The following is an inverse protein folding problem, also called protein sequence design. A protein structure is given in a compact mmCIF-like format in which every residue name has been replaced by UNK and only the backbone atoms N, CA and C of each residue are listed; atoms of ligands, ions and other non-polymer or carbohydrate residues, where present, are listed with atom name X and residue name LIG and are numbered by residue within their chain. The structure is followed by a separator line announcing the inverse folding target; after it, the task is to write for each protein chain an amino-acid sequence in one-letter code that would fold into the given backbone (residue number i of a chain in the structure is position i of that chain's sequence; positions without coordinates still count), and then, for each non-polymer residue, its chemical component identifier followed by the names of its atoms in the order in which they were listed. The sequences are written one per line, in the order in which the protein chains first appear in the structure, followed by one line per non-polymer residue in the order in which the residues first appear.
data_IF_788899061412
#
_entry.id   IF_788899061412
#
_cell.length_a   1.000
_cell.length_b   1.000
_cell.length_c   1.000
_cell.angle_alpha   90.00
_cell.angle_beta   90.00
_cell.angle_gamma   90.00
#
_symmetry.space_group_name_H-M   'P 1'
#
loop_
_entity.id
_entity.type
_entity.pdbx_description
1 polymer ?
#
# COMPACT_ATOMS: atom_id res chain seq x y z
N UNK A 1 45.98 -10.43 17.96
CA UNK A 1 44.76 -9.99 18.64
C UNK A 1 44.15 -9.30 17.61
N UNK A 2 43.77 -10.32 16.70
CA UNK A 2 42.82 -9.79 15.62
C UNK A 2 41.26 -9.65 16.31
N UNK A 3 40.59 -8.64 16.29
CA UNK A 3 39.46 -8.45 16.29
C UNK A 3 38.94 -8.69 14.49
N UNK A 4 38.23 -9.84 14.38
CA UNK A 4 36.95 -9.97 13.42
C UNK A 4 35.67 -9.42 13.70
N UNK A 5 35.36 -8.21 12.78
CA UNK A 5 34.39 -7.80 12.36
C UNK A 5 33.41 -8.78 11.53
N UNK A 6 32.83 -9.48 12.26
CA UNK A 6 32.48 -10.61 11.59
C UNK A 6 30.59 -9.42 11.42
N UNK A 7 30.58 -8.55 10.24
CA UNK A 7 29.70 -7.85 10.06
C UNK A 7 28.47 -8.77 8.82
N UNK A 8 27.70 -9.46 9.38
CA UNK A 8 26.74 -10.14 8.44
C UNK A 8 26.06 -9.02 8.23
N UNK A 9 26.14 -8.07 6.67
CA UNK A 9 25.53 -7.32 6.44
C UNK A 9 23.68 -8.25 6.48
N UNK A 10 22.92 -7.71 7.25
CA UNK A 10 21.77 -7.88 7.04
C UNK A 10 21.12 -7.81 5.48
N UNK A 11 21.29 -8.87 4.34
CA UNK A 11 20.81 -8.58 3.31
C UNK A 11 19.26 -8.47 3.55
N UNK A 12 18.96 -6.67 3.08
CA UNK A 12 17.29 -6.82 3.10
C UNK A 12 16.95 -7.49 1.93
N UNK A 13 15.98 -8.24 2.45
CA UNK A 13 14.80 -9.22 1.54
C UNK A 13 13.68 -9.03 1.45
N UNK A 14 12.85 -8.16 0.52
CA UNK A 14 11.23 -8.25 -0.03
C UNK A 14 10.94 -9.95 0.09
N UNK A 15 9.84 -10.19 0.59
CA UNK A 15 9.35 -11.28 0.47
C UNK A 15 8.19 -11.28 -0.23
N UNK A 16 8.64 -11.95 -1.45
CA UNK A 16 7.22 -11.44 -2.56
C UNK A 16 7.09 -13.04 -2.81
N UNK A 17 5.45 -12.94 -2.44
CA UNK A 17 4.72 -14.16 -2.91
C UNK A 17 4.24 -14.06 -4.05
N UNK A 18 3.66 -15.38 -4.93
CA UNK A 18 2.77 -15.25 -6.11
C UNK A 18 1.27 -15.47 -5.50
N UNK A 19 1.07 -15.67 -4.46
CA UNK A 19 -0.70 -15.09 -4.44
C UNK A 19 -0.45 -13.38 -3.71
N UNK A 20 -1.29 -13.03 -4.89
CA UNK A 20 -1.54 -11.53 -5.04
C UNK A 20 -0.45 -10.83 -4.93
N UNK A 21 1.02 -11.05 -5.77
CA UNK A 21 1.85 -10.71 -5.91
C UNK A 21 2.66 -9.84 -4.70
N UNK A 22 2.45 -10.65 -3.33
CA UNK A 22 1.97 -9.61 -1.89
C UNK A 22 3.25 -9.52 -1.71
N UNK A 23 3.78 -8.79 -0.84
CA UNK A 23 4.88 -8.62 -0.46
C UNK A 23 4.93 -8.19 1.49
N UNK A 24 5.36 -9.49 2.17
CA UNK A 24 5.15 -9.59 3.15
C UNK A 24 5.37 -8.82 4.07
N UNK A 25 7.11 -8.75 4.29
CA UNK A 25 7.94 -7.99 5.05
C UNK A 25 8.66 -7.21 4.23
N UNK A 26 9.19 -6.02 4.80
CA UNK A 26 10.62 -5.11 4.51
C UNK A 26 11.01 -4.99 5.63
N UNK A 27 12.33 -6.24 5.85
CA UNK A 27 13.10 -5.56 7.27
C UNK A 27 14.37 -5.20 7.36
N UNK A 28 14.65 -3.85 8.25
CA UNK A 28 15.53 -2.89 7.88
C UNK A 28 16.23 -2.54 9.45
N UNK A 29 17.63 -1.39 9.19
CA UNK A 29 18.33 -1.30 10.28
C UNK A 29 17.59 -0.94 11.70
N UNK A 30 16.07 -0.45 11.37
CA UNK A 30 15.11 0.32 11.86
C UNK A 30 14.01 -0.06 12.47
N UNK A 31 14.64 -1.69 12.16
CA UNK A 31 12.96 -3.01 11.89
C UNK A 31 12.06 -3.18 10.83
N UNK A 32 11.03 -4.26 11.34
CA UNK A 32 10.29 -4.18 10.26
C UNK A 32 9.08 -2.99 9.99
N UNK A 33 9.25 -2.62 8.51
CA UNK A 33 8.47 -1.69 7.94
C UNK A 33 6.88 -2.14 7.91
N UNK A 34 6.79 -3.29 7.56
CA UNK A 34 5.14 -3.65 7.99
C UNK A 34 4.74 -4.40 8.52
N UNK A 35 3.14 -4.51 9.41
CA UNK A 35 2.52 -5.05 9.63
C UNK A 35 1.81 -6.51 8.75
N UNK A 36 2.20 -7.61 9.72
CA UNK A 36 1.48 -8.61 8.94
C UNK A 36 0.38 -8.88 9.99
N UNK A 37 -1.04 -9.17 9.63
CA UNK A 37 -1.75 -9.58 10.76
C UNK A 37 -0.84 -11.38 11.34
N UNK A 38 -0.83 -11.31 12.68
CA UNK A 38 -0.76 -12.80 13.04
C UNK A 38 -1.59 -14.06 12.72
N UNK A 39 -2.78 -13.68 12.33
CA UNK A 39 -3.74 -14.88 11.38
C UNK A 39 -3.62 -15.13 10.43
N UNK A 40 -2.68 -14.19 9.51
CA UNK A 40 -3.24 -14.06 7.88
C UNK A 40 -2.80 -15.50 7.32
N UNK A 41 -3.23 -15.75 6.25
CA UNK A 41 -3.60 -17.10 5.59
C UNK A 41 -2.68 -16.48 4.44
N UNK A 42 -1.12 -17.25 4.13
CA UNK A 42 -0.33 -16.59 2.94
C UNK A 42 -1.02 -17.22 1.77
N UNK A 43 -1.55 -18.45 1.80
CA UNK A 43 -1.87 -19.54 0.66
C UNK A 43 -3.57 -19.78 0.42
N UNK A 44 -4.28 -19.25 1.30
CA UNK A 44 -5.41 -19.18 1.26
C UNK A 44 -6.30 -18.32 -0.10
N UNK A 45 -7.40 -18.77 0.06
CA UNK A 45 -8.18 -18.28 -1.73
C UNK A 45 -8.40 -16.70 -1.21
N UNK A 46 -8.16 -16.07 -0.12
CA UNK A 46 -8.55 -14.44 0.23
C UNK A 46 -7.51 -13.82 0.17
N UNK A 47 -7.82 -12.46 0.65
CA UNK A 47 -6.73 -11.82 0.12
C UNK A 47 -5.87 -11.63 1.92
N UNK A 48 -4.20 -11.26 1.71
CA UNK A 48 -3.55 -11.61 2.96
C UNK A 48 -3.89 -10.52 3.67
N UNK A 49 -3.62 -10.11 4.85
CA UNK A 49 -4.49 -9.34 6.03
C UNK A 49 -2.71 -8.53 6.33
N UNK A 50 -2.59 -7.22 6.47
CA UNK A 50 -0.93 -6.87 6.04
C UNK A 50 -0.14 -6.79 5.00
N UNK A 51 0.69 -6.15 4.90
CA UNK A 51 2.29 -6.34 3.94
C UNK A 51 2.17 -5.38 3.23
N UNK A 52 1.56 -5.77 2.43
CA UNK A 52 1.47 -4.33 0.67
C UNK A 52 0.27 -5.21 -0.26
N UNK A 53 -0.66 -5.29 0.25
CA UNK A 53 -1.61 -5.57 -0.86
C UNK A 53 -1.95 -4.98 -2.56
N UNK A 54 -1.98 -5.50 -3.16
CA UNK A 54 -1.79 -4.90 -4.72
C UNK A 54 -3.68 -4.88 -5.14
N UNK A 55 -3.74 -3.58 -5.22
CA UNK A 55 -5.52 -3.49 -5.73
C UNK A 55 -5.24 -2.75 -7.37
N UNK A 56 -6.26 -3.73 -7.85
CA UNK A 56 -6.72 -3.96 -9.36
C UNK A 56 -7.26 -4.87 -9.79
N UNK A 57 -7.88 -4.39 -10.92
CA UNK A 57 -8.39 -3.70 -11.53
C UNK A 57 -9.28 -2.35 -11.16
N UNK A 58 -9.82 -2.27 -10.03
CA UNK A 58 -10.70 -1.49 -9.24
C UNK A 58 -10.55 -1.52 -7.96
N UNK A 59 -10.39 -0.25 -7.18
CA UNK A 59 -10.60 -0.02 -6.00
C UNK A 59 -11.38 0.26 -5.11
N UNK A 60 -11.61 -0.62 -3.79
CA UNK A 60 -12.75 -0.75 -3.09
C UNK A 60 -13.98 -0.71 -3.84
N UNK A 61 -14.91 -0.54 -3.70
CA UNK A 61 -16.48 -0.90 -4.52
C UNK A 61 -16.94 0.49 -5.09
N UNK A 62 -16.10 0.71 -5.51
CA UNK A 62 -16.59 2.71 -5.90
C UNK A 62 -16.97 2.42 -7.65
N UNK A 63 -16.37 1.58 -7.84
CA UNK A 63 -17.34 1.48 -9.62
C UNK A 63 -18.58 0.51 -9.56
N UNK A 64 -18.58 -0.36 -8.24
CA UNK A 64 -20.04 -0.90 -8.03
C UNK A 64 -19.05 -2.68 -8.66
N UNK A 65 -18.09 -3.15 -8.79
CA UNK A 65 -17.52 -3.92 -9.21
C UNK A 65 -16.88 -4.80 -7.94
N UNK A 66 -17.16 -6.13 -8.36
CA UNK A 66 -16.55 -7.22 -7.36
C UNK A 66 -15.47 -8.36 -7.48
N UNK A 67 -14.75 -8.88 -6.73
CA UNK A 67 -14.82 -8.56 -5.10
C UNK A 67 -14.27 -7.39 -5.17
N UNK A 68 -14.71 -7.15 -4.11
CA UNK A 68 -14.29 -5.56 -3.46
C UNK A 68 -12.39 -5.43 -3.69
N UNK A 69 -11.54 -4.46 -4.36
CA UNK A 69 -10.43 -4.09 -4.16
C UNK A 69 -10.20 -4.81 -5.55
N UNK A 70 -10.68 -6.08 -6.50
CA UNK A 70 -10.17 -6.36 -7.68
C UNK A 70 -9.72 -7.57 -7.20
N UNK A 71 -9.46 -7.94 -8.21
CA UNK A 71 -9.16 -9.65 -8.35
C UNK A 71 -7.34 -9.95 -8.03
N UNK A 72 -6.69 -8.63 -8.60
CA UNK A 72 -5.29 -8.64 -8.29
C UNK A 72 -4.86 -9.86 -7.11
N UNK A 73 -5.16 -8.70 -5.60
CA UNK A 73 -4.34 -9.62 -4.47
C UNK A 73 -5.16 -10.50 -4.19
N UNK A 74 -6.27 -11.58 -5.15
CA UNK A 74 -7.03 -12.87 -4.38
C UNK A 74 -6.41 -13.30 -5.72
N UNK A 75 -5.53 -13.50 -6.64
CA UNK A 75 -5.11 -14.02 -7.82
C UNK A 75 -3.89 -14.71 -7.53
N UNK A 76 -3.54 -15.78 -8.29
CA UNK A 76 -1.86 -16.35 -8.23
C UNK A 76 -1.42 -15.89 -9.23
N UNK A 77 0.09 -15.34 -9.33
CA UNK A 77 0.89 -14.56 -10.17
C UNK A 77 2.15 -15.47 -10.29
N UNK A 78 2.15 -15.48 -11.69
CA UNK A 78 3.60 -15.79 -11.92
C UNK A 78 5.05 -15.04 -11.52
N UNK A 79 5.38 -15.94 -10.42
CA UNK A 79 7.01 -15.01 -10.15
C UNK A 79 7.63 -15.26 -10.98
N UNK A 80 8.06 -14.42 -12.16
CA UNK A 80 9.23 -14.13 -12.98
C UNK A 80 10.71 -14.45 -12.52
N UNK A 81 11.20 -14.03 -11.27
CA UNK A 81 12.30 -13.57 -10.28
C UNK A 81 11.92 -13.64 -8.69
N UNK A 82 12.51 -13.32 -7.92
CA UNK A 82 12.49 -12.95 -5.89
C UNK A 82 11.90 -11.66 -6.27
N UNK A 83 11.50 -10.58 -7.35
CA UNK A 83 11.32 -9.55 -7.49
C UNK A 83 10.21 -8.64 -7.96
N UNK A 84 9.77 -10.03 -8.77
CA UNK A 84 8.96 -9.49 -9.97
C UNK A 84 7.79 -11.10 -10.05
N UNK A 85 6.98 -10.19 -10.12
CA UNK A 85 5.80 -10.87 -10.37
C UNK A 85 4.50 -10.49 -11.57
N UNK A 86 4.10 -10.95 -12.47
CA UNK A 86 3.34 -11.06 -13.28
C UNK A 86 2.13 -11.73 -13.66
N UNK A 87 0.98 -11.37 -13.62
CA UNK A 87 -0.37 -12.16 -14.34
C UNK A 87 -1.03 -11.49 -15.23
N UNK A 88 -1.36 -12.29 -16.17
CA UNK A 88 -2.45 -11.89 -17.65
C UNK A 88 -4.19 -12.42 -17.26
N UNK A 89 -5.35 -11.57 -17.09
CA UNK A 89 -6.34 -11.97 -16.64
C UNK A 89 -7.16 -11.14 -17.60
N UNK A 90 -8.28 -11.15 -18.12
CA UNK A 90 -9.32 -10.24 -18.62
C UNK A 90 -8.75 -9.01 -19.75
N UNK A 91 -7.71 -9.55 -20.25
CA UNK A 91 -7.55 -8.63 -20.97
C UNK A 91 -6.44 -7.81 -20.57
N UNK A 92 -5.92 -7.64 -19.15
CA UNK A 92 -5.03 -6.93 -18.53
C UNK A 92 -3.54 -7.52 -18.43
N UNK A 93 -2.36 -7.63 -18.49
CA UNK A 93 -1.45 -7.70 -18.29
C UNK A 93 -0.82 -6.93 -17.04
N UNK A 94 -0.82 -7.41 -15.66
CA UNK A 94 -0.42 -6.86 -14.50
C UNK A 94 0.94 -7.16 -14.01
N UNK A 95 1.85 -6.50 -13.69
CA UNK A 95 3.06 -6.44 -13.39
C UNK A 95 3.81 -5.74 -12.20
N UNK A 96 4.77 -6.52 -11.36
CA UNK A 96 4.52 -5.50 -9.91
C UNK A 96 6.48 -5.93 -10.05
N UNK A 97 7.05 -5.27 -9.18
CA UNK A 97 8.39 -5.44 -9.73
C UNK A 97 8.54 -4.51 -8.04
N UNK A 98 9.92 -5.33 -7.39
CA UNK A 98 10.15 -4.82 -6.23
C UNK A 98 11.43 -4.91 -6.16
N UNK A 99 12.08 -3.49 -5.61
CA UNK A 99 13.33 -2.94 -5.16
C UNK A 99 13.84 -2.47 -4.25
N UNK A 100 15.00 -3.37 -3.53
CA UNK A 100 15.14 -2.96 -2.11
C UNK A 100 16.16 -1.62 -1.87
N UNK A 101 16.24 -0.87 -1.62
CA UNK A 101 16.84 0.19 -0.64
C UNK A 101 17.37 -0.01 0.69
N UNK A 102 18.61 1.03 1.11
CA UNK A 102 19.34 0.60 2.35
C UNK A 102 17.91 0.82 3.69
N UNK A 103 17.29 1.92 3.08
CA UNK A 103 16.80 2.21 4.17
C UNK A 103 14.89 2.07 3.86
N UNK A 104 14.48 1.57 3.09
CA UNK A 104 13.40 1.14 2.53
C UNK A 104 13.28 0.33 1.13
N UNK A 105 12.08 0.63 0.40
CA UNK A 105 12.34 -0.32 -0.69
C UNK A 105 11.04 0.37 -1.59
N UNK A 106 11.58 0.52 -3.06
CA UNK A 106 10.32 0.68 -4.52
C UNK A 106 9.79 0.00 -4.68
N UNK A 107 8.41 -0.42 -4.88
CA UNK A 107 7.48 -0.94 -5.60
C UNK A 107 7.43 -0.19 -6.90
N UNK A 108 7.71 -0.78 -8.12
CA UNK A 108 6.10 -0.73 -9.35
C UNK A 108 5.26 -1.25 -9.67
N UNK A 109 3.83 -1.10 -9.92
CA UNK A 109 2.84 -1.48 -10.34
C UNK A 109 2.39 -1.09 -12.03
N UNK A 110 2.63 -2.07 -12.92
CA UNK A 110 2.24 -1.72 -14.24
C UNK A 110 1.05 -2.89 -14.38
N UNK A 111 -0.33 -1.86 -15.55
CA UNK A 111 -0.90 -2.25 -15.59
C UNK A 111 -1.30 -1.97 -17.45
N UNK A 112 -1.10 -3.55 -17.99
CA UNK A 112 -1.03 -2.98 -19.31
C UNK A 112 -2.19 -3.63 -20.22
N UNK A 113 -2.99 -2.73 -21.17
CA UNK A 113 -4.43 -3.51 -21.59
C UNK A 113 -3.46 -4.30 -23.29
N UNK A 114 -3.88 -5.63 -22.97
CA UNK A 114 -3.43 -6.70 -24.05
C UNK A 114 -4.74 -7.21 -25.21
N UNK A 115 -5.68 -6.65 -24.35
CA UNK A 115 -7.30 -6.87 -25.25
C UNK A 115 -7.23 -5.89 -26.01
N UNK A 116 -8.31 -6.07 -26.91
CA UNK A 116 -8.55 -5.42 -28.08
C UNK A 116 -9.39 -4.41 -27.73
N UNK A 117 -9.72 -3.99 -26.74
CA UNK A 117 -11.46 -3.05 -26.34
C UNK A 117 -10.64 -2.10 -25.17
N UNK A 118 -11.02 -0.87 -25.13
CA UNK A 118 -10.42 -0.13 -23.98
C UNK A 118 -10.85 -0.42 -22.57
N UNK A 119 -9.83 -0.20 -21.50
CA UNK A 119 -10.73 -0.95 -20.32
C UNK A 119 -10.10 0.24 -18.97
N UNK A 120 -10.98 0.31 -19.01
CA UNK A 120 -11.62 1.00 -17.39
C UNK A 120 -10.68 0.71 -16.01
N UNK A 121 -9.44 1.23 -15.40
CA UNK A 121 -8.86 0.63 -14.28
C UNK A 121 -8.60 1.47 -13.01
N UNK A 122 -8.54 1.01 -11.98
CA UNK A 122 -7.93 1.63 -10.93
C UNK A 122 -6.73 1.01 -10.11
N UNK A 123 -6.06 1.84 -9.92
CA UNK A 123 -4.67 0.79 -9.44
C UNK A 123 -4.21 1.35 -8.14
N UNK A 124 -4.02 0.63 -6.96
CA UNK A 124 -3.47 1.15 -5.72
C UNK A 124 -2.10 0.36 -5.28
N UNK A 125 -1.60 0.76 -4.04
CA UNK A 125 -0.97 -0.32 -3.34
C UNK A 125 -1.42 -0.23 -2.20
N UNK A 126 -1.85 -0.98 -1.28
CA UNK A 126 -2.35 -0.82 0.24
C UNK A 126 -1.00 -1.40 1.35
N UNK A 127 -0.38 -0.50 1.76
CA UNK A 127 0.52 -0.93 2.81
C UNK A 127 -0.13 -0.53 4.01
N UNK A 128 0.57 -1.60 4.86
CA UNK A 128 0.18 -1.80 6.21
C UNK A 128 1.87 -1.42 7.00
N UNK A 129 1.49 0.09 7.25
CA UNK A 129 2.81 0.04 7.88
C UNK A 129 2.84 -0.05 9.42
N UNK A 130 3.61 -0.74 10.06
CA UNK A 130 3.84 -1.19 11.72
C UNK A 130 4.06 0.21 12.41
N UNK A 131 3.51 0.31 13.16
CA UNK A 131 3.55 1.42 14.47
C UNK A 131 3.73 1.49 15.70
N UNK A 132 3.91 1.38 16.32
CA UNK A 132 3.75 0.97 18.61
C UNK A 132 2.85 1.22 18.43
N UNK A 133 1.89 2.65 18.63
CA UNK A 133 0.75 2.69 18.91
C UNK A 133 -0.12 3.76 17.72
N UNK A 134 -0.71 3.60 17.14
CA UNK A 134 -1.48 4.63 16.16
C UNK A 134 -1.80 5.80 16.98
N UNK A 135 -2.41 5.51 18.37
CA UNK A 135 -3.22 6.78 18.82
C UNK A 135 -1.64 7.95 18.96
N UNK A 136 -0.45 7.53 18.68
CA UNK A 136 0.74 8.44 19.15
C UNK A 136 1.11 8.78 17.64
N UNK A 137 0.48 8.01 16.54
CA UNK A 137 1.04 8.53 15.14
C UNK A 137 0.62 10.06 14.85
N UNK A 138 2.00 10.50 13.87
CA UNK A 138 1.32 11.16 13.13
C UNK A 138 1.61 11.09 11.57
N UNK A 139 0.28 11.59 10.77
CA UNK A 139 1.03 11.47 9.38
C UNK A 139 0.58 12.92 8.81
N UNK A 140 1.87 13.72 8.21
CA UNK A 140 1.39 14.66 7.68
C UNK A 140 2.00 14.76 6.09
N UNK A 141 1.70 15.75 5.23
CA UNK A 141 2.01 16.02 3.98
C UNK A 141 0.56 16.07 3.54
N UNK A 142 -0.53 16.45 4.45
CA UNK A 142 -1.88 16.50 4.08
C UNK A 142 -2.56 18.00 4.52
N UNK A 143 -2.28 18.61 5.12
CA UNK A 143 -2.32 20.07 6.14
C UNK A 143 -2.83 20.81 4.65
N UNK A 144 -4.23 21.32 5.36
CA UNK A 144 -5.17 22.41 3.92
C UNK A 144 -4.93 21.44 2.49
N UNK A 145 -5.45 20.22 2.27
CA UNK A 145 -6.15 19.39 1.08
C UNK A 145 -7.17 19.20 1.63
N UNK A 146 -8.16 19.68 0.17
CA UNK A 146 -9.45 18.92 0.13
C UNK A 146 -9.67 17.63 0.46
N UNK A 147 -10.08 16.49 1.03
CA UNK A 147 -9.71 15.10 0.78
C UNK A 147 -11.95 14.59 1.50
N UNK A 148 -11.85 13.39 0.58
CA UNK A 148 -13.22 13.02 0.53
C UNK A 148 -12.84 11.90 2.35
N UNK A 149 -13.95 12.45 3.13
CA UNK A 149 -13.68 11.48 4.19
C UNK A 149 -14.89 9.92 3.67
N UNK A 150 -14.76 8.91 3.57
CA UNK A 150 -15.20 7.84 3.39
C UNK A 150 -16.83 7.37 4.48
N UNK A 151 -15.63 8.08 5.59
CA UNK A 151 -17.07 7.28 6.77
C UNK A 151 -17.92 8.01 6.86
N UNK A 152 -17.94 9.39 6.83
CA UNK A 152 -19.26 10.41 6.87
C UNK A 152 -19.30 10.79 5.29
N UNK A 153 -19.07 10.14 3.99
CA UNK A 153 -19.46 10.46 3.03
C UNK A 153 -19.47 11.86 2.22
N UNK A 154 -18.78 12.54 3.03
CA UNK A 154 -18.63 14.36 2.97
C UNK A 154 -17.01 14.41 2.35
N UNK A 155 -16.72 15.69 1.90
CA UNK A 155 -15.51 16.41 1.88
C UNK A 155 -15.37 17.48 2.89
N UNK A 156 -13.72 17.20 3.63
CA UNK A 156 -13.56 18.32 4.51
C UNK A 156 -12.03 18.55 4.14
N UNK A 157 -11.71 19.76 4.49
CA UNK A 157 -10.66 19.90 4.38
C UNK A 157 -9.19 19.96 5.68
N UNK A 158 -8.24 19.10 4.97
CA UNK A 158 -7.82 18.23 6.37
C UNK A 158 -7.06 19.63 7.36
N UNK A 159 -7.12 19.94 8.34
CA UNK A 159 -6.44 20.58 9.50
C UNK A 159 -4.90 19.82 9.72
N UNK A 160 -3.93 20.28 9.78
CA UNK A 160 -2.57 20.30 10.58
C UNK A 160 -2.55 18.26 10.02
N UNK A 161 -1.57 17.80 10.96
CA UNK A 161 -1.00 16.28 10.40
C UNK A 161 -2.30 15.56 10.73
N UNK A 162 -2.58 14.25 10.48
CA UNK A 162 -3.36 13.21 10.66
C UNK A 162 -2.82 12.63 12.16
N UNK A 163 -4.45 12.47 12.84
CA UNK A 163 -3.91 12.11 14.16
C UNK A 163 -5.22 10.70 14.28
N UNK A 164 -4.88 10.27 14.78
CA UNK A 164 -5.83 8.71 15.11
C UNK A 164 -6.41 8.76 16.34
N UNK A 165 -7.63 8.18 16.94
CA UNK A 165 -8.35 7.82 17.79
C UNK A 165 -8.86 6.66 17.70
N UNK A 166 -9.83 6.04 18.50
CA UNK A 166 -10.12 4.62 18.34
C UNK A 166 -11.58 4.75 16.96
N UNK A 167 -11.89 5.43 16.73
CA UNK A 167 -12.57 5.43 15.42
C UNK A 167 -12.04 5.39 14.17
N UNK A 168 -12.76 4.89 13.44
CA UNK A 168 -12.47 4.31 11.74
C UNK A 168 -11.51 6.01 11.17
N UNK A 169 -10.75 5.87 10.34
CA UNK A 169 -10.16 6.62 9.55
C UNK A 169 -9.98 6.16 8.24
N UNK A 170 -10.38 6.63 7.61
CA UNK A 170 -10.48 6.32 6.33
C UNK A 170 -10.89 7.67 5.28
N UNK A 171 -10.08 8.21 4.46
CA UNK A 171 -9.83 9.31 3.60
C UNK A 171 -8.97 9.69 2.48
N UNK A 172 -9.49 9.94 1.50
CA UNK A 172 -8.88 9.99 0.23
C UNK A 172 -8.46 11.38 -0.20
N UNK A 173 -7.48 11.79 -0.20
CA UNK A 173 -6.94 12.83 -0.55
C UNK A 173 -6.66 12.95 -2.48
N UNK A 174 -6.75 13.76 -2.90
CA UNK A 174 -6.88 14.29 -4.42
C UNK A 174 -5.21 14.91 -4.84
N UNK A 175 -4.30 14.26 -5.39
CA UNK A 175 -2.93 15.08 -5.87
C UNK A 175 -2.41 13.90 -5.85
N UNK A 176 -1.09 13.87 -6.46
CA UNK A 176 -0.02 12.88 -6.47
C UNK A 176 0.90 12.76 -6.18
N UNK A 177 1.45 14.44 -6.40
CA UNK A 177 3.14 14.20 -5.50
C UNK A 177 3.38 14.49 -4.49
N UNK A 178 2.52 14.42 -3.33
CA UNK A 178 2.45 14.36 -1.97
C UNK A 178 3.87 13.42 -1.76
N UNK A 179 4.33 14.14 -0.57
CA UNK A 179 5.47 13.04 0.63
C UNK A 179 4.54 13.00 1.70
N UNK A 180 4.12 12.12 2.29
CA UNK A 180 3.52 11.52 3.48
C UNK A 180 4.43 10.99 4.48
N UNK A 181 5.01 11.60 5.71
CA UNK A 181 5.62 11.35 6.30
C UNK A 181 4.83 10.61 7.56
N UNK A 182 5.28 9.72 8.10
CA UNK A 182 4.09 8.62 9.42
C UNK A 182 5.86 8.95 10.43
N UNK A 183 5.16 9.62 11.45
CA UNK A 183 6.13 9.95 12.83
C UNK A 183 5.79 9.12 13.62
N UNK A 184 6.28 8.07 13.98
CA UNK A 184 6.58 6.72 15.00
C UNK A 184 6.97 7.31 16.62
N UNK A 185 6.72 7.95 17.72
CA UNK A 185 7.98 8.46 18.65
C UNK A 185 8.45 6.98 19.60
N UNK A 186 7.29 5.73 19.33
CA UNK A 186 7.35 4.68 20.37
C UNK A 186 8.39 3.89 19.40
N UNK A 187 8.64 3.76 17.82
CA UNK A 187 9.64 3.01 17.20
C UNK A 187 10.83 4.19 17.50
N UNK A 188 10.86 5.28 17.80
CA UNK A 188 11.66 6.17 17.42
C UNK A 188 12.16 6.36 15.49
N UNK A 189 11.15 6.16 14.73
CA UNK A 189 11.24 6.43 13.34
C UNK A 189 10.43 7.33 12.60
N UNK A 190 10.98 8.06 11.47
CA UNK A 190 9.82 8.11 10.59
C UNK A 190 9.93 7.28 9.41
N UNK A 191 8.46 7.08 8.86
CA UNK A 191 8.18 6.50 7.13
C UNK A 191 7.92 7.33 6.45
N UNK A 192 8.66 7.35 5.72
CA UNK A 192 8.34 8.47 4.41
C UNK A 192 7.74 7.99 3.21
N UNK A 193 6.45 8.46 2.77
CA UNK A 193 5.69 7.29 1.69
C UNK A 193 5.95 8.44 0.40
N UNK A 194 6.61 8.11 -0.50
CA UNK A 194 5.91 8.51 -1.79
C UNK A 194 5.94 7.76 -2.77
N UNK A 195 4.72 8.74 -4.07
CA UNK A 195 4.67 8.02 -5.29
C UNK A 195 5.09 8.86 -6.51
N UNK A 196 4.87 7.98 -7.53
CA UNK A 196 4.76 8.57 -8.62
C UNK A 196 3.55 8.20 -9.35
N UNK A 197 2.99 8.58 -10.62
CA UNK A 197 1.70 8.95 -10.97
C UNK A 197 0.74 8.31 -10.72
N UNK A 198 0.68 8.36 -8.84
CA UNK A 198 -0.49 8.83 -8.22
C UNK A 198 -1.26 9.23 -8.42
N UNK A 199 -2.82 9.15 -8.38
CA UNK A 199 -3.22 10.86 -8.50
C UNK A 199 -4.49 10.83 -7.16
N UNK A 200 -4.35 9.92 -6.25
CA UNK A 200 -4.93 10.04 -4.83
C UNK A 200 -4.07 9.21 -4.05
N UNK A 201 -4.16 9.69 -2.65
CA UNK A 201 -3.55 8.67 -2.24
C UNK A 201 -4.75 8.62 -0.66
N UNK A 202 -4.47 7.39 0.09
CA UNK A 202 -5.69 6.95 0.75
C UNK A 202 -4.40 6.80 2.59
N UNK A 203 -5.20 7.68 3.73
CA UNK A 203 -5.19 7.16 4.32
C UNK A 203 -5.90 6.50 5.96
N UNK A 204 -5.62 5.30 5.84
CA UNK A 204 -6.59 4.33 6.45
C UNK A 204 -6.19 3.46 7.98
N UNK A 205 -6.85 3.83 9.06
CA UNK A 205 -7.17 2.96 10.15
C UNK A 205 -8.29 2.62 10.32
N UNK A 206 -8.89 0.93 10.47
CA UNK A 206 -10.05 1.04 10.72
C UNK A 206 -10.62 1.44 12.34
N UNK A 207 -9.67 1.62 13.21
CA UNK A 207 -9.92 2.25 14.63
C UNK A 207 -10.48 0.57 15.66
N UNK A 208 -11.78 0.73 16.40
CA UNK A 208 -11.75 -0.15 16.75
C UNK A 208 -13.05 -1.05 16.54
N UNK A 209 -12.86 -1.20 15.07
CA UNK A 209 -13.88 -1.87 14.39
C UNK A 209 -13.51 -2.96 14.27
N UNK A 210 -14.32 -4.17 14.76
CA UNK A 210 -14.28 -5.66 14.38
C UNK A 210 -13.95 -5.94 12.60
N UNK A 211 -12.66 -6.08 12.45
CA UNK A 211 -12.73 -6.89 11.05
C UNK A 211 -12.07 -8.55 11.84
N UNK A 212 -12.29 -9.59 11.65
CA UNK A 212 -12.38 -10.67 11.80
C UNK A 212 -10.39 -10.92 11.76
N UNK A 213 -10.01 -10.71 10.72
CA UNK A 213 -8.26 -10.62 10.53
C UNK A 213 -7.48 -9.34 10.98
N UNK A 214 -7.96 -8.47 11.53
CA UNK A 214 -7.28 -7.29 12.45
C UNK A 214 -7.47 -8.03 13.69
N UNK A 215 -8.64 -7.85 14.30
CA UNK A 215 -8.64 -7.85 15.62
C UNK A 215 -8.32 -6.24 16.68
N UNK A 216 -7.40 -6.55 17.79
CA UNK A 216 -6.96 -6.05 18.90
C UNK A 216 -5.53 -4.94 18.33
N UNK A 217 -5.59 -5.67 16.93
CA UNK A 217 -3.50 -5.39 16.66
C UNK A 217 -4.23 -3.83 16.05
N UNK A 218 -5.35 -3.43 15.04
CA UNK A 218 -5.40 -2.28 14.94
C UNK A 218 -4.88 -0.96 15.29
N UNK A 219 -4.24 -1.20 16.31
CA UNK A 219 -3.06 0.05 17.32
C UNK A 219 -1.82 -0.03 16.55
N UNK A 220 -1.48 -1.00 16.18
CA UNK A 220 -0.23 -1.68 15.12
C UNK A 220 0.23 -1.50 13.60
N UNK A 221 -0.75 -0.64 13.39
CA UNK A 221 -0.30 -0.44 12.35
C UNK A 221 -0.86 1.08 11.52
N UNK A 222 -0.63 1.67 10.10
CA UNK A 222 -1.68 2.78 9.75
C UNK A 222 -1.39 2.47 8.10
N UNK A 223 -2.40 2.59 7.19
CA UNK A 223 -1.86 2.28 5.91
C UNK A 223 -2.09 3.74 5.43
N UNK A 224 -1.02 3.62 4.52
CA UNK A 224 -1.23 5.26 3.43
C UNK A 224 -0.96 4.56 1.68
N UNK A 225 -1.76 4.64 1.12
CA UNK A 225 -1.99 3.80 -0.19
C UNK A 225 -2.22 5.02 -1.31
N UNK A 226 -0.64 5.28 -2.08
CA UNK A 226 -0.71 5.70 -3.40
C UNK A 226 -2.02 5.17 -4.40
N UNK A 227 -2.42 5.57 -4.39
CA UNK A 227 -3.86 4.82 -5.63
C UNK A 227 -3.72 6.05 -7.04
N UNK A 228 -4.25 5.29 -8.34
CA UNK A 228 -4.29 5.63 -9.34
C UNK A 228 -5.97 5.34 -9.76
N UNK A 229 -6.61 6.53 -9.32
CA UNK A 229 -8.28 5.93 -9.09
C UNK A 229 -8.68 7.36 -10.32
N UNK A 230 -8.30 8.05 -11.10
CA UNK A 230 -9.24 8.45 -11.94
C UNK A 230 -10.03 9.64 -11.40
N UNK A 231 -10.27 10.73 -12.25
CA UNK A 231 -11.40 11.95 -12.17
C UNK A 231 -12.78 11.06 -11.80
N UNK A 232 -13.38 12.08 -10.56
CA UNK A 232 -14.33 11.78 -9.78
C UNK A 232 -13.82 9.74 -9.22
N UNK A 233 -13.07 9.39 -9.29
CA UNK A 233 -12.66 7.71 -8.55
C UNK A 233 -13.22 7.05 -9.53
N UNK A 234 -13.56 7.53 -10.83
CA UNK A 234 -14.13 6.60 -11.80
C UNK A 234 -13.18 5.78 -13.12
N UNK A 235 -11.93 5.41 -12.73
CA UNK A 235 -10.83 4.85 -13.24
C UNK A 235 -9.99 5.63 -14.29
N UNK A 236 -9.17 5.80 -14.67
CA UNK A 236 -8.71 5.81 -15.77
C UNK A 236 -8.84 4.86 -16.99
N UNK A 237 -8.89 5.49 -18.23
CA UNK A 237 -9.07 4.60 -19.50
C UNK A 237 -7.61 4.21 -20.09
N UNK A 238 -7.67 2.86 -20.20
CA UNK A 238 -6.40 2.48 -20.98
C UNK A 238 -6.37 1.61 -22.29
N UNK A 239 -6.23 2.44 -23.24
CA UNK A 239 -6.68 1.80 -24.77
C UNK A 239 -5.71 0.99 -24.82
N UNK A 240 -6.28 -0.32 -26.42
CA UNK A 240 -5.06 -1.71 -25.99
C UNK A 240 -3.97 -0.84 -26.89
N UNK A 241 -3.07 -2.05 -26.25
CA UNK A 241 -1.71 -1.63 -26.36
C UNK A 241 -1.28 -0.82 -25.11
N UNK A 242 -1.81 0.06 -24.69
CA UNK A 242 -1.31 1.50 -23.72
C UNK A 242 -1.06 0.66 -22.36
N UNK A 243 -0.03 1.26 -21.43
CA UNK A 243 -0.26 1.21 -20.24
C UNK A 243 -0.43 1.83 -18.81
N UNK A 244 -0.84 1.48 -17.54
CA UNK A 244 -0.38 2.89 -16.99
C UNK A 244 0.68 2.13 -15.50
N UNK A 245 1.38 2.94 -15.43
CA UNK A 245 2.32 2.81 -14.40
C UNK A 245 2.36 3.63 -12.77
N UNK A 246 2.20 2.93 -12.00
CA UNK A 246 2.50 3.82 -10.28
C UNK A 246 3.64 3.12 -9.50
N UNK A 247 4.25 3.67 -8.67
CA UNK A 247 5.16 3.47 -7.89
C UNK A 247 4.71 3.84 -6.16
N UNK A 248 5.53 2.95 -5.59
CA UNK A 248 5.69 3.22 -4.24
C UNK A 248 6.66 3.07 -3.96
N UNK A 249 7.32 4.32 -3.10
CA UNK A 249 8.78 4.29 -2.89
C UNK A 249 8.63 5.11 -1.05
N UNK A 250 9.23 3.95 -0.39
CA UNK A 250 9.59 4.03 1.31
C UNK A 250 10.33 3.94 1.54
N UNK A 251 10.68 4.86 2.58
CA UNK A 251 12.09 5.25 3.46
C UNK A 251 11.82 5.27 4.88
N UNK A 252 12.99 4.75 5.35
CA UNK A 252 12.73 4.89 7.03
C UNK A 252 14.07 5.57 7.77
N UNK A 253 13.86 6.45 8.63
CA UNK A 253 14.71 7.44 9.36
C UNK A 253 14.63 7.24 10.40
N UNK A 254 15.68 7.48 11.19
CA UNK A 254 15.41 7.17 13.01
C UNK A 254 15.23 8.76 13.29
N UNK A 255 14.28 8.75 14.55
CA UNK A 255 14.19 10.56 15.15
C UNK A 255 15.52 10.95 15.61
#
# INVERSE_FOLDING_TARGET
MGWGFDGKMSTMASKLLAHGAHVTSIDNKLGELLWLSPVAKLDGPGAIRGGVPIIGPWFAALTGQEPKHGWARVSQWQLIDDATARITKDGLELQVVVVDHVTGFTMTYNARNVGDEPRKIQLAFHPYFRVADVEKVTVSGVDGADVYDAVTKTHVTQQGDVTFTNGEYDRITRGGDYEYVISDPGLRRRIIVSSSAADSVVVWNPGENTIADIGDEWRHFVCVEPALLGEDYQGVVVEPGENRTISLTVQAEAF
#
